data_IF_775585814234
#
_entry.id   IF_775585814234
#
_cell.length_a   1.000
_cell.length_b   1.000
_cell.length_c   1.000
_cell.angle_alpha   90.00
_cell.angle_beta   90.00
_cell.angle_gamma   90.00
#
_symmetry.space_group_name_H-M   'P 1'
#
loop_
_entity.id
_entity.type
_entity.pdbx_description
1 polymer ?
#
# COMPACT_ATOMS: atom_id res chain seq x y z
N UNK A 1 11.28 2.55 9.66
CA UNK A 1 11.74 3.28 8.51
C UNK A 1 12.34 4.95 9.66
N UNK A 2 11.58 5.05 10.82
CA UNK A 2 11.71 6.25 11.69
C UNK A 2 12.81 6.11 12.60
N UNK A 3 13.57 4.84 12.44
CA UNK A 3 15.09 4.53 13.25
C UNK A 3 16.09 4.72 12.04
N UNK A 4 15.50 4.94 11.13
CA UNK A 4 16.62 5.21 9.73
C UNK A 4 16.83 6.19 9.51
N UNK A 5 18.20 7.08 9.66
CA UNK A 5 18.34 8.48 9.60
C UNK A 5 18.14 9.11 8.31
N UNK A 6 17.35 10.01 8.10
CA UNK A 6 16.83 11.10 6.65
C UNK A 6 15.64 9.90 6.39
N UNK A 7 15.09 8.41 6.50
CA UNK A 7 14.01 7.99 6.39
C UNK A 7 12.92 8.41 6.56
N UNK A 8 12.62 9.00 7.57
CA UNK A 8 11.60 9.94 8.32
C UNK A 8 11.40 11.00 7.39
N UNK A 9 12.19 11.75 6.89
CA UNK A 9 11.97 12.71 6.59
C UNK A 9 11.70 12.95 5.24
N UNK A 10 12.26 11.78 4.38
CA UNK A 10 12.15 11.70 2.99
C UNK A 10 10.65 10.98 2.57
N UNK A 11 10.34 10.25 3.72
CA UNK A 11 9.05 9.72 3.71
C UNK A 11 8.00 10.81 4.20
N UNK A 12 8.04 12.21 4.70
CA UNK A 12 7.38 13.22 4.87
C UNK A 12 7.53 14.01 4.11
N UNK A 13 8.46 14.35 3.19
CA UNK A 13 8.60 14.87 1.68
C UNK A 13 7.79 14.09 0.68
N UNK A 14 7.49 13.44 0.40
CA UNK A 14 6.65 12.46 -0.43
C UNK A 14 5.24 12.17 0.12
N UNK A 15 4.70 13.27 0.75
CA UNK A 15 3.41 13.24 1.58
C UNK A 15 3.04 11.40 2.30
N UNK A 16 4.36 11.04 2.93
CA UNK A 16 4.10 9.77 3.84
C UNK A 16 3.19 9.75 4.88
N UNK A 17 2.05 9.42 4.72
CA UNK A 17 1.52 9.35 6.56
C UNK A 17 1.59 8.20 7.16
N UNK A 18 1.33 7.91 8.33
CA UNK A 18 1.11 7.30 9.57
C UNK A 18 -0.10 6.23 8.70
N UNK A 19 0.05 4.77 8.73
CA UNK A 19 -0.60 3.63 8.20
C UNK A 19 -1.22 3.15 9.60
N UNK A 20 -2.09 4.10 10.21
CA UNK A 20 -3.64 4.04 11.09
C UNK A 20 -4.57 4.43 10.62
N UNK A 21 -5.51 3.89 10.69
CA UNK A 21 -7.15 3.67 10.49
C UNK A 21 -7.92 5.23 10.47
N UNK A 22 -7.16 5.85 11.85
CA UNK A 22 -7.42 6.98 12.22
C UNK A 22 -6.74 8.17 11.33
N UNK A 23 -5.79 8.05 11.02
CA UNK A 23 -4.63 8.91 9.84
C UNK A 23 -5.15 8.61 8.81
N UNK A 24 -6.08 7.68 8.04
CA UNK A 24 -6.21 7.22 6.78
C UNK A 24 -8.09 8.17 6.73
N UNK A 25 -8.33 7.82 7.86
CA UNK A 25 -9.92 8.63 7.86
C UNK A 25 -9.68 9.74 7.82
N UNK A 26 -9.18 11.05 7.94
CA UNK A 26 -8.62 12.43 8.08
C UNK A 26 -7.98 12.38 7.10
N UNK A 27 -7.28 11.67 6.26
CA UNK A 27 -6.48 12.13 5.32
C UNK A 27 -7.40 12.23 4.17
N UNK A 28 -8.70 10.98 4.14
CA UNK A 28 -9.71 10.99 3.41
C UNK A 28 -10.68 12.41 3.36
N UNK A 29 -11.29 12.47 4.88
CA UNK A 29 -12.26 13.77 4.87
C UNK A 29 -11.21 14.93 5.00
N UNK A 30 -9.73 15.05 4.54
CA UNK A 30 -9.30 16.20 4.27
C UNK A 30 -9.39 16.19 2.48
N UNK A 31 -10.03 15.37 1.49
CA UNK A 31 -10.49 15.16 0.19
C UNK A 31 -9.45 15.05 -0.18
N UNK A 32 -8.14 14.51 0.40
CA UNK A 32 -6.80 14.27 -0.43
C UNK A 32 -7.15 11.99 -0.38
N UNK A 33 -6.36 11.90 -2.02
CA UNK A 33 -5.86 10.77 -2.00
C UNK A 33 -5.04 10.07 -1.65
N UNK A 34 -5.59 8.17 -1.27
CA UNK A 34 -4.53 7.68 -0.30
C UNK A 34 -4.00 6.84 -1.43
N UNK A 35 -2.59 6.11 -1.04
CA UNK A 35 -2.74 4.73 -1.84
C UNK A 35 -2.23 3.97 -0.61
N UNK A 36 -2.88 2.17 -0.79
CA UNK A 36 -2.32 1.35 -0.02
C UNK A 36 -1.99 0.31 -0.74
N UNK A 37 -1.06 -0.59 -0.14
CA UNK A 37 -0.42 -1.69 -0.18
C UNK A 37 -0.97 -3.10 0.45
N UNK A 38 -2.32 -3.21 0.22
CA UNK A 38 -2.74 -4.54 1.01
C UNK A 38 -2.39 -5.87 0.74
N UNK A 39 -1.06 -5.79 0.62
CA UNK A 39 -0.55 -7.61 0.06
C UNK A 39 0.68 -7.55 1.32
N UNK A 40 1.47 -5.84 1.52
CA UNK A 40 2.50 -5.66 2.34
C UNK A 40 3.63 -6.39 2.44
N UNK A 41 4.22 -7.14 3.04
CA UNK A 41 5.59 -8.06 3.12
C UNK A 41 5.14 -9.29 2.57
N UNK A 42 4.20 -9.75 3.07
CA UNK A 42 3.61 -11.24 2.55
C UNK A 42 3.54 -11.74 1.76
N UNK A 43 3.37 -10.64 0.48
CA UNK A 43 4.00 -10.90 -1.07
C UNK A 43 5.09 -11.39 -1.56
N UNK A 44 5.96 -10.38 -0.99
CA UNK A 44 7.31 -10.45 -1.23
C UNK A 44 7.84 -12.72 -0.89
N UNK A 45 7.48 -12.87 0.09
CA UNK A 45 8.21 -14.21 0.45
C UNK A 45 7.41 -15.41 -1.04
N UNK A 46 6.54 -15.24 -1.45
CA UNK A 46 5.78 -15.32 -2.52
C UNK A 46 5.99 -15.45 -3.98
N UNK A 47 6.91 -14.35 -3.47
CA UNK A 47 7.27 -13.92 -5.62
C UNK A 47 8.54 -14.75 -5.65
N UNK A 48 8.21 -15.08 -7.20
CA UNK A 48 9.05 -16.38 -7.99
C UNK A 48 9.34 -15.74 -9.05
N UNK A 49 10.64 -15.25 -9.28
CA UNK A 49 11.63 -14.60 -10.22
C UNK A 49 11.00 -15.33 -11.76
N UNK A 50 11.12 -17.04 -11.64
CA UNK A 50 11.73 -17.75 -12.78
C UNK A 50 10.06 -18.33 -12.62
N UNK A 51 8.69 -17.69 -12.48
CA UNK A 51 7.26 -18.18 -12.90
C UNK A 51 6.46 -16.91 -13.27
N UNK A 52 5.91 -17.37 -13.87
CA UNK A 52 5.02 -16.07 -14.98
C UNK A 52 3.69 -15.96 -14.36
N UNK A 53 3.59 -16.91 -13.00
CA UNK A 53 2.79 -16.69 -12.26
C UNK A 53 2.84 -15.43 -11.21
N UNK A 54 1.91 -14.46 -11.05
CA UNK A 54 1.98 -13.80 -9.59
C UNK A 54 1.15 -13.95 -8.50
N UNK A 55 1.60 -14.13 -7.19
CA UNK A 55 0.55 -14.82 -6.23
C UNK A 55 0.15 -13.46 -5.05
N UNK A 56 -1.37 -13.20 -5.39
CA UNK A 56 -1.58 -11.82 -4.35
C UNK A 56 -1.99 -12.09 -3.11
N UNK A 57 -1.47 -11.58 -2.16
CA UNK A 57 -2.11 -11.71 -0.36
C UNK A 57 -3.10 -10.65 -0.45
N UNK A 58 -4.62 -10.69 -0.93
CA UNK A 58 -5.54 -10.07 -0.66
C UNK A 58 -6.71 -10.68 0.11
N UNK A 59 -6.62 -12.04 0.05
CA UNK A 59 -7.63 -12.88 0.65
C UNK A 59 -8.04 -12.11 2.23
N UNK A 60 -9.48 -11.94 2.79
CA UNK A 60 -9.85 -11.21 4.42
C UNK A 60 -9.07 -10.28 4.51
N UNK A 61 -8.14 -9.02 3.78
CA UNK A 61 -7.64 -8.55 4.10
C UNK A 61 -8.41 -7.10 3.25
N UNK A 62 -9.92 -6.87 4.43
CA UNK A 62 -10.99 -5.81 3.62
C UNK A 62 -10.81 -4.18 4.58
N UNK A 63 -9.99 -4.18 5.10
CA UNK A 63 -9.88 -3.18 6.36
C UNK A 63 -10.03 -1.77 5.44
N UNK A 64 -9.32 -1.68 4.01
CA UNK A 64 -9.10 -0.56 3.49
C UNK A 64 -10.41 -0.30 2.41
N UNK A 65 -10.96 -1.10 2.40
CA UNK A 65 -12.37 -1.35 2.01
C UNK A 65 -13.58 -0.51 2.38
N UNK A 66 -13.45 -1.32 3.60
CA UNK A 66 -14.15 -0.32 5.21
C UNK A 66 -14.11 0.58 5.11
N UNK A 67 -12.74 1.07 4.96
CA UNK A 67 -12.52 2.58 5.57
C UNK A 67 -12.71 3.32 4.12
N UNK A 68 -12.95 3.02 2.75
CA UNK A 68 -13.41 3.89 1.83
C UNK A 68 -14.73 4.32 1.70
N UNK A 69 -15.48 2.57 1.82
CA UNK A 69 -17.08 2.65 2.48
C UNK A 69 -17.42 3.86 3.11
N UNK A 70 -17.17 4.05 4.38
CA UNK A 70 -17.36 4.46 5.51
C UNK A 70 -16.91 6.12 5.17
N UNK A 71 -15.68 6.44 4.70
CA UNK A 71 -15.83 8.20 3.96
C UNK A 71 -15.94 8.21 2.73
N UNK A 72 -17.02 7.13 1.57
CA UNK A 72 -17.60 7.44 0.48
C UNK A 72 -16.61 7.81 -0.35
N UNK A 73 -15.13 7.24 -0.11
CA UNK A 73 -13.98 7.28 -1.36
C UNK A 73 -13.94 5.62 -2.32
N UNK A 74 -13.90 6.53 -3.53
CA UNK A 74 -13.54 5.76 -4.54
C UNK A 74 -12.43 4.63 -4.71
N UNK A 75 -12.59 3.21 -4.58
CA UNK A 75 -11.64 2.39 -4.79
C UNK A 75 -10.58 1.92 -6.32
N UNK A 76 -9.92 2.54 -6.91
CA UNK A 76 -9.09 2.28 -7.95
C UNK A 76 -7.91 0.86 -7.65
N UNK A 77 -8.66 0.67 -8.42
CA UNK A 77 -7.61 -0.87 -8.24
C UNK A 77 -6.63 -1.04 -8.93
N UNK A 78 -5.15 -0.78 -8.67
CA UNK A 78 -3.92 -0.99 -9.26
C UNK A 78 -3.17 -2.16 -9.41
N UNK A 79 -2.88 -2.85 -10.49
CA UNK A 79 -1.99 -3.49 -10.31
C UNK A 79 -0.37 -3.08 -11.09
N UNK A 80 0.80 -3.56 -11.27
CA UNK A 80 1.99 -3.05 -11.74
C UNK A 80 2.55 -5.06 -11.91
N UNK A 81 2.89 -4.62 -13.27
CA UNK A 81 3.70 -5.80 -13.56
C UNK A 81 4.98 -5.24 -13.87
N UNK A 82 6.25 -6.64 -13.91
CA UNK A 82 7.44 -6.71 -13.64
C UNK A 82 8.48 -6.36 -13.00
N UNK A 83 8.15 -6.05 -11.44
CA UNK A 83 8.38 -6.18 -10.34
C UNK A 83 9.51 -7.19 -10.07
N UNK A 84 8.93 -8.28 -10.24
CA UNK A 84 10.02 -9.91 -10.22
C UNK A 84 10.87 -10.04 -11.54
N UNK A 85 11.19 -9.25 -12.26
CA UNK A 85 12.26 -9.46 -13.30
C UNK A 85 13.51 -8.34 -13.00
N UNK A 86 12.94 -7.32 -12.19
CA UNK A 86 13.92 -6.08 -12.05
C UNK A 86 15.35 -6.22 -12.05
N UNK A 87 15.83 -7.37 -11.51
CA UNK A 87 17.15 -7.75 -11.29
C UNK A 87 17.54 -9.13 -12.04
N UNK A 88 17.41 -9.55 -13.25
CA UNK A 88 17.63 -10.03 -14.50
C UNK A 88 18.83 -9.66 -15.07
#
# INVERSE_FOLDING_TARGET
>A
MFYIPLGHELCLWMGGVDASRSTGGKVLDEGNSIVVYPGGVAGIFKTNPNSKETQLVLKNRLGFVKLAMSHGADLVPTFVFGEKWLYE
#
